data_IF_826646729727
#
_entry.id   IF_826646729727
#
_cell.length_a   1.000
_cell.length_b   1.000
_cell.length_c   1.000
_cell.angle_alpha   90.00
_cell.angle_beta   90.00
_cell.angle_gamma   90.00
#
_symmetry.space_group_name_H-M   'P 1'
#
loop_
_entity.id
_entity.type
_entity.pdbx_description
1 polymer ?
#
# COMPACT_ATOMS: atom_id res chain seq x y z
N UNK A 1 -34.73 -18.82 -9.31
CA UNK A 1 -33.38 -19.04 -9.04
C UNK A 1 -32.85 -18.00 -8.21
N UNK A 2 -31.96 -18.40 -7.23
CA UNK A 2 -31.95 -17.87 -5.89
C UNK A 2 -29.96 -17.14 -6.25
N UNK A 3 -29.33 -16.36 -5.71
CA UNK A 3 -28.50 -15.98 -5.71
C UNK A 3 -27.39 -16.97 -5.61
N UNK A 4 -26.00 -16.78 -6.29
CA UNK A 4 -24.93 -17.48 -5.25
C UNK A 4 -24.80 -16.99 -4.46
N UNK A 5 -23.77 -17.60 -3.37
CA UNK A 5 -23.23 -17.27 -2.37
C UNK A 5 -21.59 -17.27 -1.66
N UNK A 6 -21.33 -18.07 -3.00
CA UNK A 6 -19.54 -17.86 -2.93
C UNK A 6 -18.79 -16.69 -3.41
N UNK A 7 -19.61 -15.82 -3.29
CA UNK A 7 -19.18 -14.23 -3.78
C UNK A 7 -18.06 -13.77 -2.67
N UNK A 8 -17.18 -12.95 -3.29
CA UNK A 8 -16.01 -12.88 -2.30
C UNK A 8 -16.61 -11.24 -1.64
N UNK A 9 -16.42 -11.53 -0.29
CA UNK A 9 -16.70 -10.52 0.50
C UNK A 9 -15.72 -8.58 0.35
N UNK A 10 -16.43 -7.88 0.31
CA UNK A 10 -15.67 -6.62 0.36
C UNK A 10 -14.07 -6.46 1.05
N UNK A 11 -13.75 -7.27 2.06
CA UNK A 11 -12.69 -6.98 2.31
C UNK A 11 -11.80 -8.53 1.39
N UNK A 12 -12.06 -9.64 1.16
CA UNK A 12 -11.42 -10.29 0.43
C UNK A 12 -11.01 -9.51 -1.04
N UNK A 13 -12.55 -8.92 -1.54
CA UNK A 13 -12.08 -8.17 -3.27
C UNK A 13 -10.93 -7.10 -2.94
N UNK A 14 -10.80 -6.17 -1.89
CA UNK A 14 -9.89 -4.77 -2.09
C UNK A 14 -8.54 -5.69 -1.28
N UNK A 15 -8.41 -6.68 -0.40
CA UNK A 15 -7.31 -7.68 -0.29
C UNK A 15 -6.88 -7.96 -1.28
N UNK A 16 -7.66 -8.28 -1.95
CA UNK A 16 -7.07 -9.41 -3.59
C UNK A 16 -6.73 -8.00 -4.81
N UNK A 17 -7.40 -7.10 -4.61
CA UNK A 17 -6.63 -5.78 -5.29
C UNK A 17 -5.08 -5.37 -4.68
N UNK A 18 -5.06 -5.67 -3.49
CA UNK A 18 -3.70 -5.07 -3.24
C UNK A 18 -2.63 -6.01 -3.30
N UNK A 19 -3.55 -7.72 -2.78
CA UNK A 19 -2.42 -8.36 -3.26
C UNK A 19 -1.84 -8.46 -4.98
N UNK A 20 -2.89 -7.89 -5.59
CA UNK A 20 -2.60 -7.82 -7.16
C UNK A 20 -1.60 -6.85 -7.31
N UNK A 21 -1.52 -5.95 -6.58
CA UNK A 21 -0.78 -4.71 -6.80
C UNK A 21 0.75 -4.76 -6.06
N UNK A 22 0.97 -5.50 -5.67
CA UNK A 22 1.69 -5.82 -4.77
C UNK A 22 2.70 -6.63 -5.95
N UNK A 23 2.06 -7.28 -7.01
CA UNK A 23 2.76 -7.60 -8.14
C UNK A 23 3.55 -7.20 -9.55
N UNK A 24 3.48 -5.85 -8.98
CA UNK A 24 4.45 -4.64 -9.40
C UNK A 24 5.36 -4.41 -9.04
N UNK A 25 5.58 -4.40 -8.11
CA UNK A 25 6.87 -4.56 -7.21
C UNK A 25 7.71 -4.57 -7.17
N UNK A 26 9.14 -4.34 -8.27
CA UNK A 26 10.19 -4.74 -8.39
C UNK A 26 11.40 -4.98 -7.73
N UNK A 27 11.04 -4.81 -6.27
CA UNK A 27 11.78 -5.14 -5.10
C UNK A 27 11.91 -6.43 -4.80
N UNK A 28 13.25 -7.18 -5.16
CA UNK A 28 13.61 -8.50 -4.81
C UNK A 28 13.54 -8.91 -3.58
N UNK A 29 13.20 -8.20 -2.36
CA UNK A 29 13.17 -8.77 -0.75
C UNK A 29 11.55 -9.04 -0.26
N UNK A 30 10.81 -7.61 -0.68
CA UNK A 30 9.55 -7.85 -0.08
C UNK A 30 8.48 -6.87 -0.85
N UNK A 31 7.14 -7.50 -1.90
CA UNK A 31 6.53 -6.65 -2.49
C UNK A 31 5.07 -6.28 -1.45
N UNK A 32 5.07 -5.33 -1.31
CA UNK A 32 3.88 -5.03 -0.85
C UNK A 32 3.07 -4.29 -1.64
N UNK A 33 1.25 -3.86 -1.49
CA UNK A 33 0.57 -3.58 -2.19
C UNK A 33 -0.50 -2.92 -1.53
N UNK A 34 -1.35 -2.06 -1.80
CA UNK A 34 -1.93 -1.26 -1.03
C UNK A 34 -3.47 -0.47 -1.99
N UNK A 35 -4.34 -1.12 -1.50
CA UNK A 35 -5.70 -0.56 -1.86
C UNK A 35 -6.56 0.44 -1.15
N UNK A 36 -6.70 2.01 -1.34
CA UNK A 36 -7.73 2.95 -1.11
C UNK A 36 -8.47 2.89 -1.09
N UNK A 37 -9.98 2.73 -0.30
CA UNK A 37 -11.31 2.60 -0.70
C UNK A 37 -12.15 3.58 0.13
N UNK A 38 -12.79 4.04 -0.62
CA UNK A 38 -14.05 5.25 -0.18
C UNK A 38 -15.34 4.43 0.91
N UNK A 39 -15.67 5.36 1.65
CA UNK A 39 -16.82 4.82 2.28
C UNK A 39 -17.82 3.94 1.82
N UNK A 40 -18.21 4.22 0.56
CA UNK A 40 -19.09 3.61 0.10
C UNK A 40 -18.84 2.36 -1.03
N UNK A 41 -17.14 1.75 -0.95
CA UNK A 41 -16.41 0.92 -1.56
C UNK A 41 -16.25 1.18 -3.05
N UNK A 42 -15.77 2.16 -3.15
CA UNK A 42 -15.05 3.33 -4.29
C UNK A 42 -13.84 2.43 -4.33
N UNK A 43 -13.51 1.63 -5.31
CA UNK A 43 -11.46 2.17 -5.75
C UNK A 43 -11.30 3.45 -5.53
N UNK A 44 -10.03 4.13 -4.84
CA UNK A 44 -9.72 5.68 -4.97
C UNK A 44 -8.56 5.35 -5.85
N UNK A 45 -7.10 4.24 -4.86
CA UNK A 45 -6.24 4.18 -5.85
C UNK A 45 -5.63 2.83 -5.02
N UNK A 46 -4.40 2.92 -5.62
CA UNK A 46 -3.90 1.76 -5.69
C UNK A 46 -2.25 2.01 -5.37
N UNK A 47 -0.78 1.71 -4.77
CA UNK A 47 0.10 1.72 -5.16
C UNK A 47 0.92 0.31 -4.51
N UNK A 48 1.84 0.43 -5.05
CA UNK A 48 3.03 -0.39 -4.21
C UNK A 48 4.58 -0.15 -4.44
N UNK A 49 5.27 -0.67 -3.42
CA UNK A 49 6.72 -0.36 -3.02
C UNK A 49 7.41 -0.55 -3.90
N UNK A 50 8.18 1.00 -4.33
CA UNK A 50 9.43 0.74 -5.12
C UNK A 50 9.55 2.43 -5.21
N UNK A 51 10.60 1.97 -6.50
CA UNK A 51 11.56 3.50 -6.60
C UNK A 51 10.89 4.76 -7.17
N UNK A 52 11.45 5.72 -6.82
CA UNK A 52 10.88 7.31 -6.96
C UNK A 52 10.50 7.14 -8.69
N UNK A 53 9.16 7.70 -9.14
CA UNK A 53 8.85 8.22 -9.90
C UNK A 53 9.73 8.58 -11.04
N UNK A 54 10.53 8.06 -12.37
CA UNK A 54 11.30 8.40 -13.23
C UNK A 54 12.67 8.71 -12.42
N UNK A 55 13.01 7.81 -11.77
CA UNK A 55 13.96 7.01 -11.41
C UNK A 55 14.25 5.60 -11.94
N UNK A 56 15.75 5.42 -12.60
CA UNK A 56 15.79 4.45 -13.55
C UNK A 56 15.69 2.53 -12.44
N UNK A 57 14.90 2.03 -12.37
CA UNK A 57 14.65 0.90 -11.72
C UNK A 57 16.15 0.23 -11.88
N UNK A 58 16.57 0.06 -13.05
CA UNK A 58 18.36 -1.23 -13.32
C UNK A 58 18.98 -0.35 -12.47
N UNK A 59 19.06 1.01 -12.20
CA UNK A 59 20.17 1.63 -11.42
C UNK A 59 19.74 2.18 -9.90
N UNK A 60 18.74 1.22 -9.26
CA UNK A 60 18.57 2.14 -8.24
C UNK A 60 18.90 0.70 -6.52
N UNK A 61 19.04 1.33 -5.59
CA UNK A 61 19.86 0.55 -4.59
C UNK A 61 18.67 -0.66 -4.10
N UNK A 62 18.87 -1.76 -4.56
CA UNK A 62 17.65 -2.70 -4.05
C UNK A 62 17.86 -3.49 -2.62
N UNK A 63 19.51 -3.44 -2.50
CA UNK A 63 20.27 -4.09 -1.23
C UNK A 63 19.37 -3.25 -0.01
N UNK A 64 19.73 -4.52 0.69
CA UNK A 64 18.91 -4.30 2.05
C UNK A 64 20.09 -4.05 3.29
N UNK A 65 21.30 -4.47 2.41
CA UNK A 65 22.56 -4.01 3.85
C UNK A 65 23.85 -3.53 3.26
N UNK A 66 24.27 -2.82 3.43
CA UNK A 66 25.96 -2.48 3.19
C UNK A 66 25.59 -0.68 3.89
N UNK A 67 26.67 0.04 2.90
CA UNK A 67 26.13 1.39 2.86
C UNK A 67 25.09 2.33 3.32
N UNK A 68 24.59 2.56 4.19
CA UNK A 68 23.31 3.37 4.29
C UNK A 68 22.93 4.28 2.95
N UNK A 69 23.57 4.56 2.23
CA UNK A 69 23.62 4.95 0.42
C UNK A 69 23.18 5.09 -0.02
N UNK A 70 23.81 3.07 -0.23
CA UNK A 70 23.69 2.24 -1.11
C UNK A 70 22.63 1.11 -0.91
N UNK A 71 21.30 1.21 -0.07
CA UNK A 71 20.52 0.54 0.38
C UNK A 71 19.17 1.44 -0.12
N UNK A 72 18.29 0.76 -0.40
CA UNK A 72 16.77 0.91 -0.76
C UNK A 72 15.70 2.02 0.13
N UNK A 73 16.76 1.48 1.35
CA UNK A 73 15.86 2.30 2.84
C UNK A 73 15.54 3.87 2.86
N UNK A 74 17.20 4.46 2.18
CA UNK A 74 16.49 6.04 2.01
C UNK A 74 16.13 6.40 0.91
N UNK A 75 15.46 5.80 0.08
CA UNK A 75 14.77 5.65 -1.59
C UNK A 75 13.69 5.25 -1.83
N UNK A 76 13.29 3.86 -0.77
CA UNK A 76 11.92 2.98 -1.49
C UNK A 76 10.85 4.36 -1.14
N UNK A 77 9.85 4.06 -2.04
CA UNK A 77 8.42 4.37 -1.61
C UNK A 77 7.70 3.37 -1.10
N UNK A 78 7.07 4.06 0.11
CA UNK A 78 6.03 2.89 0.34
C UNK A 78 5.28 2.17 -0.46
N UNK A 79 4.40 1.63 -0.52
CA UNK A 79 3.18 1.25 -1.39
C UNK A 79 1.37 1.78 -0.56
N UNK A 80 2.14 2.82 0.60
CA UNK A 80 0.77 2.89 1.51
C UNK A 80 0.91 4.18 0.57
N UNK A 81 2.37 5.08 0.81
CA UNK A 81 2.49 6.04 0.40
C UNK A 81 2.01 6.82 -1.28
N UNK A 82 2.82 6.05 -1.59
CA UNK A 82 2.24 5.83 -3.51
C UNK A 82 0.66 5.89 -3.92
N UNK A 83 0.23 4.91 -2.73
CA UNK A 83 -1.23 4.88 -3.10
C UNK A 83 -1.95 6.30 -2.87
N UNK A 84 -1.79 7.36 -1.82
CA UNK A 84 -1.77 8.72 -1.26
C UNK A 84 -1.42 9.12 -2.38
N UNK A 85 -0.56 9.16 -2.57
CA UNK A 85 -0.30 10.08 -4.25
C UNK A 85 -0.60 10.07 -5.28
N UNK A 86 -1.02 8.76 -5.70
CA UNK A 86 -1.29 8.28 -7.08
C UNK A 86 -3.36 8.78 -6.98
N UNK A 87 -3.92 9.20 -6.09
CA UNK A 87 -4.75 9.78 -5.92
C UNK A 87 -5.31 10.73 -6.91
N UNK A 88 -6.31 11.10 -7.43
CA UNK A 88 -6.56 12.02 -8.59
C UNK A 88 -7.39 12.78 -8.63
N UNK A 89 -8.66 12.85 -7.42
CA UNK A 89 -9.32 13.01 -7.03
C UNK A 89 -9.67 14.02 -6.00
N UNK A 90 -10.82 14.26 -4.91
CA UNK A 90 -10.26 15.80 -3.80
C UNK A 90 -10.02 14.63 -2.74
N UNK A 91 -9.41 15.48 -1.74
CA UNK A 91 -8.75 14.46 -0.89
C UNK A 91 -10.11 14.38 0.15
N UNK A 92 -11.00 14.98 0.19
CA UNK A 92 -12.21 14.96 0.77
C UNK A 92 -12.87 13.59 0.98
N UNK A 93 -12.38 13.13 -0.65
CA UNK A 93 -13.01 11.66 -0.40
C UNK A 93 -12.32 10.64 0.64
N UNK A 94 -11.14 10.93 0.93
CA UNK A 94 -10.32 10.06 2.02
C UNK A 94 -10.78 10.08 3.26
N UNK A 95 -12.13 10.82 3.41
CA UNK A 95 -12.64 11.12 4.96
C UNK A 95 -13.36 9.79 4.89
N UNK A 96 -13.28 8.73 6.11
CA UNK A 96 -14.06 7.73 6.67
C UNK A 96 -14.01 6.65 5.36
N UNK A 97 -12.44 6.94 4.40
CA UNK A 97 -12.08 6.00 3.59
C UNK A 97 -11.15 4.65 4.26
N UNK A 98 -10.83 3.28 4.04
CA UNK A 98 -10.28 2.62 4.55
C UNK A 98 -8.64 2.48 3.48
N UNK A 99 -7.74 1.56 4.06
CA UNK A 99 -6.51 1.23 3.00
C UNK A 99 -6.36 -0.20 3.17
N UNK A 100 -6.68 -1.07 2.26
CA UNK A 100 -6.08 -2.40 2.18
C UNK A 100 -4.39 -2.85 1.81
N UNK A 101 -3.69 -3.17 2.98
CA UNK A 101 -2.39 -3.36 2.62
C UNK A 101 -1.80 -5.01 3.06
N UNK A 102 -1.20 -5.62 2.01
CA UNK A 102 -0.99 -6.67 2.69
C UNK A 102 0.00 -7.21 4.07
N UNK A 103 1.15 -6.14 4.12
CA UNK A 103 1.78 -5.82 5.54
C UNK A 103 1.40 -4.47 6.60
N UNK A 104 1.64 -4.64 7.68
CA UNK A 104 0.95 -3.83 8.51
C UNK A 104 2.10 -2.07 8.16
N UNK A 105 1.32 -1.19 8.37
CA UNK A 105 2.08 0.13 7.74
C UNK A 105 3.48 0.12 8.84
N UNK A 106 4.56 0.59 8.36
CA UNK A 106 5.35 1.39 9.55
C UNK A 106 4.83 3.10 9.83
N UNK A 107 5.46 3.59 10.71
CA UNK A 107 5.49 4.71 11.25
C UNK A 107 5.01 5.63 10.70
N UNK A 108 6.26 5.68 9.70
CA UNK A 108 6.14 6.92 8.11
C UNK A 108 4.57 7.17 7.67
N UNK A 109 4.06 5.69 7.56
CA UNK A 109 3.08 5.72 6.48
C UNK A 109 1.95 5.68 7.54
N UNK A 110 2.04 4.90 8.67
CA UNK A 110 0.60 5.10 9.37
C UNK A 110 0.31 6.56 9.87
N UNK A 111 1.67 7.49 10.00
CA UNK A 111 1.06 9.30 10.25
C UNK A 111 0.80 9.38 8.91
N UNK A 112 0.93 9.47 7.79
CA UNK A 112 0.80 9.83 6.29
C UNK A 112 -0.92 9.54 6.52
N UNK A 113 -1.15 7.93 6.44
CA UNK A 113 -2.52 7.47 6.59
C UNK A 113 -3.63 8.26 7.24
N UNK A 114 -3.14 8.49 8.72
CA UNK A 114 -3.83 9.42 9.72
C UNK A 114 -4.26 10.90 9.20
N UNK A 115 -3.14 11.21 8.87
CA UNK A 115 -3.04 12.96 8.12
C UNK A 115 -4.06 13.51 7.10
N UNK A 116 -4.29 11.68 6.32
CA UNK A 116 -5.03 12.13 4.98
C UNK A 116 -6.04 11.58 5.46
N UNK A 117 -7.08 11.71 6.85
CA UNK A 117 -8.08 11.19 7.06
C UNK A 117 -8.49 9.75 6.93
N UNK A 118 -7.61 8.95 6.61
CA UNK A 118 -8.32 7.06 6.23
C UNK A 118 -8.10 6.48 7.33
N UNK A 119 -8.97 6.31 8.00
CA UNK A 119 -9.84 5.76 8.88
C UNK A 119 -9.66 4.46 9.49
N UNK A 120 -9.49 3.45 8.63
CA UNK A 120 -9.32 2.21 9.03
C UNK A 120 -7.87 1.16 7.48
N UNK A 121 -6.94 0.46 8.54
CA UNK A 121 -6.16 -0.24 7.97
C UNK A 121 -6.82 -1.42 8.29
N UNK A 122 -7.20 -2.36 6.97
CA UNK A 122 -7.08 -3.82 7.09
C UNK A 122 -5.58 -4.58 6.23
N UNK A 123 -5.14 -5.39 7.21
CA UNK A 123 -3.78 -5.82 7.03
C UNK A 123 -4.09 -7.85 6.75
N UNK A 124 -3.12 -7.98 6.45
CA UNK A 124 -2.70 -9.85 6.39
C UNK A 124 -1.74 -9.77 7.50
N UNK A 125 -0.46 -9.58 7.52
CA UNK A 125 0.66 -9.60 8.03
C UNK A 125 1.26 -8.28 8.73
N UNK A 126 1.47 -8.38 9.99
CA UNK A 126 1.96 -7.13 10.75
C UNK A 126 3.38 -7.40 11.29
N UNK A 127 4.41 -7.35 10.39
CA UNK A 127 5.83 -7.62 10.25
C UNK A 127 6.47 -6.91 11.39
N UNK A 128 5.93 -5.14 11.60
CA UNK A 128 6.60 -4.13 12.26
C UNK A 128 6.00 -4.08 13.54
N UNK A 129 5.19 -4.58 13.77
CA UNK A 129 4.00 -5.18 15.34
C UNK A 129 4.69 -5.12 16.44
N UNK A 130 5.70 -5.78 16.27
CA UNK A 130 6.92 -6.26 17.69
C UNK A 130 7.84 -5.87 18.09
N UNK A 131 8.38 -5.02 16.90
CA UNK A 131 9.37 -4.21 16.54
C UNK A 131 9.51 -2.79 16.86
N UNK A 132 8.47 -2.55 17.28
CA UNK A 132 8.30 -1.09 17.50
C UNK A 132 8.63 -0.85 19.39
#
# INVERSE_FOLDING_TARGET
MKKRNDYLSWDEYFMSIAKITAGRSKDPNTQVGACIVSKDNRILSTGYNGAPNNFDDDKFPWDREGNPLETKYMYVCHAEANAIDNFRGYKKEFENSRIYVDLFPCNECAKKIIQNGIKEVIYLSDKYKDTD
#
